data_IF_672289877244
#
_entry.id   IF_672289877244
#
_cell.length_a   1.000
_cell.length_b   1.000
_cell.length_c   1.000
_cell.angle_alpha   90.00
_cell.angle_beta   90.00
_cell.angle_gamma   90.00
#
_symmetry.space_group_name_H-M   'P 1'
#
loop_
_entity.id
_entity.type
_entity.pdbx_description
1 polymer ?
#
# COMPACT_ATOMS: atom_id res chain seq x y z
N UNK A 1 4.96 12.85 101.13
CA UNK A 1 5.56 11.40 101.74
C UNK A 1 5.49 10.50 100.51
N UNK A 2 6.58 9.93 100.45
CA UNK A 2 6.81 8.42 99.96
C UNK A 2 6.31 8.46 98.97
N UNK A 3 6.86 8.28 97.69
CA UNK A 3 7.52 6.87 97.16
C UNK A 3 6.68 6.08 96.74
N UNK A 4 6.19 5.45 95.52
CA UNK A 4 6.55 4.15 95.17
C UNK A 4 6.86 4.16 93.90
N UNK A 5 8.12 3.65 93.29
CA UNK A 5 8.49 2.92 91.34
C UNK A 5 7.36 1.78 91.45
N UNK A 6 7.55 1.67 90.37
CA UNK A 6 6.79 0.40 89.61
C UNK A 6 7.05 0.39 88.30
N UNK A 7 7.90 -0.26 87.65
CA UNK A 7 8.70 -0.50 86.61
C UNK A 7 7.54 -1.07 85.29
N UNK A 8 6.93 -0.79 84.38
CA UNK A 8 6.35 -1.38 83.30
C UNK A 8 7.24 -1.69 82.15
N UNK A 9 7.76 -2.82 82.01
CA UNK A 9 8.55 -3.09 80.46
C UNK A 9 7.34 -3.13 79.64
N UNK A 10 7.89 -2.54 78.53
CA UNK A 10 7.05 -2.07 77.11
C UNK A 10 7.62 -3.40 76.01
N UNK A 11 6.90 -4.36 76.01
CA UNK A 11 7.35 -5.29 74.99
C UNK A 11 7.20 -4.71 73.41
N UNK A 12 8.14 -4.71 72.80
CA UNK A 12 8.47 -4.35 71.67
C UNK A 12 8.21 -5.06 70.32
N UNK A 13 6.43 -5.20 70.14
CA UNK A 13 6.44 -6.22 68.89
C UNK A 13 6.64 -5.65 67.48
N UNK A 14 7.97 -6.03 67.15
CA UNK A 14 7.91 -5.87 65.85
C UNK A 14 7.64 -6.41 64.66
N UNK A 15 6.49 -5.81 64.16
CA UNK A 15 5.51 -6.12 63.17
C UNK A 15 6.88 -5.95 61.82
N UNK A 16 8.08 -7.21 60.98
CA UNK A 16 8.32 -7.64 59.89
C UNK A 16 6.98 -6.99 58.83
N UNK A 17 6.77 -6.20 58.28
CA UNK A 17 6.70 -5.88 57.12
C UNK A 17 7.34 -6.68 56.23
N UNK A 18 6.98 -7.91 55.64
CA UNK A 18 7.41 -8.44 54.05
C UNK A 18 6.99 -7.59 53.02
N UNK A 19 8.12 -6.95 52.39
CA UNK A 19 7.47 -6.58 51.72
C UNK A 19 8.03 -7.63 50.11
N UNK A 20 7.04 -7.92 49.81
CA UNK A 20 7.24 -8.90 48.94
C UNK A 20 7.30 -8.12 47.40
N UNK A 21 8.48 -8.31 47.04
CA UNK A 21 8.72 -7.75 45.73
C UNK A 21 8.25 -8.41 44.62
N UNK A 22 6.93 -8.31 44.11
CA UNK A 22 6.78 -8.45 42.71
C UNK A 22 7.38 -8.40 42.06
N UNK A 23 8.47 -9.64 41.53
CA UNK A 23 8.82 -9.47 40.61
C UNK A 23 8.10 -9.18 39.36
N UNK A 24 7.93 -8.12 38.65
CA UNK A 24 6.83 -7.60 37.70
C UNK A 24 7.59 -9.02 36.74
N UNK A 25 6.98 -9.46 35.89
CA UNK A 25 7.09 -10.17 34.39
C UNK A 25 7.54 -9.58 33.57
N UNK A 26 8.95 -9.14 33.53
CA UNK A 26 9.38 -8.48 32.33
C UNK A 26 8.70 -9.46 31.53
N UNK A 27 8.09 -9.07 30.57
CA UNK A 27 7.96 -9.97 29.25
C UNK A 27 9.38 -9.74 29.34
N UNK A 28 10.12 -11.37 28.38
CA UNK A 28 11.51 -11.58 28.16
C UNK A 28 11.29 -10.83 26.29
N UNK A 29 11.84 -9.18 26.69
CA UNK A 29 12.25 -8.35 25.45
C UNK A 29 13.31 -9.17 24.81
N UNK A 30 13.33 -10.09 24.29
CA UNK A 30 14.10 -11.00 23.55
C UNK A 30 13.55 -10.26 22.34
N UNK A 31 14.52 -10.20 21.20
CA UNK A 31 13.97 -10.15 19.72
C UNK A 31 14.13 -11.44 19.19
N UNK A 32 12.55 -11.84 18.04
CA UNK A 32 12.48 -13.32 17.57
C UNK A 32 13.94 -13.44 16.84
N UNK A 33 14.54 -15.03 17.41
CA UNK A 33 15.65 -15.98 16.42
C UNK A 33 15.04 -16.51 15.46
N UNK A 34 15.23 -16.19 14.18
CA UNK A 34 15.00 -16.64 13.50
C UNK A 34 15.89 -17.76 12.49
N UNK A 35 16.92 -17.75 13.30
CA UNK A 35 18.27 -18.82 12.81
C UNK A 35 17.86 -19.96 11.91
N UNK A 36 18.25 -20.25 10.73
CA UNK A 36 17.99 -21.55 9.85
C UNK A 36 16.51 -21.40 9.88
N UNK A 37 15.37 -20.64 9.62
CA UNK A 37 14.20 -20.28 9.47
C UNK A 37 14.02 -19.67 8.25
N UNK A 38 12.82 -20.46 7.38
CA UNK A 38 12.55 -19.48 5.91
C UNK A 38 11.21 -18.69 6.60
N UNK A 39 11.45 -17.33 5.98
CA UNK A 39 10.21 -16.44 5.53
C UNK A 39 9.56 -16.27 4.66
N UNK A 40 8.17 -16.90 4.89
CA UNK A 40 7.10 -16.71 3.33
C UNK A 40 6.76 -15.34 3.62
N UNK A 41 6.61 -15.01 1.95
CA UNK A 41 6.27 -13.55 2.39
C UNK A 41 5.41 -13.81 0.83
N UNK A 42 3.66 -14.08 1.53
CA UNK A 42 2.82 -14.12 0.55
C UNK A 42 2.65 -12.83 -0.27
N UNK A 43 2.49 -12.18 -1.52
CA UNK A 43 2.05 -11.63 -2.42
C UNK A 43 0.85 -11.78 -3.18
N UNK A 44 -0.23 -11.19 -2.85
CA UNK A 44 -1.56 -11.75 -3.52
C UNK A 44 -2.06 -11.06 -5.20
N UNK A 45 -0.70 -11.34 -5.79
CA UNK A 45 -0.29 -10.89 -7.24
C UNK A 45 0.65 -11.37 -8.24
N UNK A 46 0.48 -11.44 -9.55
CA UNK A 46 1.54 -12.29 -9.91
C UNK A 46 2.65 -11.92 -10.31
N UNK A 47 3.44 -12.61 -10.24
CA UNK A 47 5.22 -12.08 -10.39
C UNK A 47 5.64 -11.19 -11.09
N UNK A 48 4.81 -10.72 -12.36
CA UNK A 48 5.41 -9.13 -12.89
C UNK A 48 4.91 -8.05 -12.51
N UNK A 49 4.19 -7.71 -11.93
CA UNK A 49 4.06 -6.45 -11.46
C UNK A 49 4.95 -6.12 -10.36
N UNK A 50 4.59 -4.37 -9.88
CA UNK A 50 4.64 -3.77 -9.07
C UNK A 50 5.32 -3.76 -7.73
N UNK A 51 3.87 -5.20 -7.15
CA UNK A 51 4.32 -5.76 -5.71
C UNK A 51 5.02 -6.85 -5.77
N UNK A 52 5.43 -7.72 -6.86
CA UNK A 52 6.83 -8.24 -6.97
C UNK A 52 8.13 -7.75 -6.96
N UNK A 53 8.24 -6.30 -7.96
CA UNK A 53 9.57 -5.97 -8.03
C UNK A 53 10.02 -5.39 -6.47
N UNK A 54 9.05 -4.81 -5.81
CA UNK A 54 8.99 -4.08 -4.55
C UNK A 54 9.36 -5.03 -3.16
N UNK A 55 8.64 -6.78 -3.11
CA UNK A 55 9.01 -7.38 -2.46
C UNK A 55 10.38 -8.21 -2.64
N UNK A 56 10.79 -8.07 -3.60
CA UNK A 56 12.08 -9.27 -4.36
C UNK A 56 13.22 -7.90 -4.21
N UNK A 57 12.86 -6.90 -4.11
CA UNK A 57 13.79 -5.58 -3.61
C UNK A 57 13.96 -5.75 -2.20
N UNK A 58 12.86 -5.60 -0.81
CA UNK A 58 13.35 -5.84 0.37
C UNK A 58 13.65 -7.29 0.51
N UNK A 59 13.39 -8.09 -0.16
CA UNK A 59 13.42 -9.79 0.44
C UNK A 59 14.67 -10.20 0.82
N UNK A 60 16.21 -10.03 0.23
CA UNK A 60 17.61 -9.66 0.55
C UNK A 60 17.59 -9.05 1.60
N UNK A 61 17.48 -8.11 1.63
CA UNK A 61 17.42 -7.17 2.49
C UNK A 61 17.23 -7.32 4.06
N UNK A 62 15.89 -7.52 3.79
CA UNK A 62 15.25 -8.44 4.93
C UNK A 62 16.02 -9.58 5.87
N UNK A 63 16.39 -10.55 5.04
CA UNK A 63 17.30 -11.32 5.39
C UNK A 63 18.83 -11.03 5.97
N UNK A 64 18.97 -10.16 5.64
CA UNK A 64 20.00 -9.76 6.22
C UNK A 64 20.21 -9.08 7.12
N UNK A 65 18.53 -8.30 7.52
CA UNK A 65 18.66 -7.07 8.38
C UNK A 65 17.79 -8.04 9.48
N UNK A 66 17.16 -9.54 9.71
CA UNK A 66 16.58 -9.85 10.30
C UNK A 66 17.45 -11.00 11.31
N UNK A 67 16.86 -10.55 12.83
CA UNK A 67 17.77 -11.83 13.28
C UNK A 67 18.04 -13.13 13.11
N UNK A 68 19.37 -13.66 12.86
CA UNK A 68 19.79 -15.12 12.44
C UNK A 68 19.74 -15.33 11.16
N UNK A 69 20.08 -13.85 10.42
CA UNK A 69 19.68 -14.10 8.69
C UNK A 69 18.79 -15.29 8.30
N UNK A 70 17.66 -15.52 8.61
CA UNK A 70 16.33 -16.12 7.79
C UNK A 70 16.46 -16.41 6.30
N UNK A 71 16.02 -17.31 5.53
CA UNK A 71 15.74 -16.81 4.30
C UNK A 71 14.91 -16.81 3.54
N UNK A 72 14.66 -15.11 3.61
CA UNK A 72 13.07 -14.72 2.73
C UNK A 72 12.65 -15.28 1.12
N UNK A 73 11.31 -15.86 1.37
CA UNK A 73 11.10 -16.43 0.15
C UNK A 73 9.93 -15.70 -0.44
N UNK A 74 9.53 -15.27 -1.53
CA UNK A 74 7.93 -14.26 -2.12
C UNK A 74 7.50 -15.19 -2.64
N UNK A 75 6.42 -15.57 -1.75
CA UNK A 75 5.58 -16.38 -2.39
C UNK A 75 4.17 -15.95 -3.08
N UNK A 76 3.89 -15.68 -4.27
CA UNK A 76 2.86 -15.34 -5.21
C UNK A 76 1.38 -16.04 -4.90
N UNK A 77 0.52 -15.53 -4.78
CA UNK A 77 -0.82 -16.08 -4.46
C UNK A 77 -2.00 -15.22 -5.22
N UNK A 78 -2.03 -14.81 -6.28
CA UNK A 78 -3.25 -14.31 -7.28
C UNK A 78 -4.30 -15.10 -7.35
N UNK A 79 -5.24 -13.82 -7.80
CA UNK A 79 -6.37 -14.32 -8.02
C UNK A 79 -7.58 -13.65 -7.14
N UNK A 80 -8.66 -13.22 -7.85
CA UNK A 80 -9.75 -12.16 -7.64
C UNK A 80 -9.44 -11.26 -6.88
N UNK A 81 -8.32 -10.13 -7.53
CA UNK A 81 -7.57 -9.22 -7.61
C UNK A 81 -7.24 -9.03 -6.06
N UNK A 82 -6.66 -10.07 -5.80
CA UNK A 82 -5.83 -10.03 -4.46
C UNK A 82 -6.81 -10.91 -3.17
N UNK A 83 -7.98 -10.74 -3.51
CA UNK A 83 -8.95 -11.54 -1.96
C UNK A 83 -8.71 -12.51 -2.02
N UNK A 84 -8.11 -13.47 -2.73
CA UNK A 84 -7.77 -14.45 -2.27
C UNK A 84 -6.47 -14.94 -1.30
N UNK A 85 -5.44 -14.48 -2.03
CA UNK A 85 -4.45 -14.04 -0.94
C UNK A 85 -4.61 -13.31 0.29
N UNK A 86 -5.57 -12.57 0.76
CA UNK A 86 -5.50 -11.53 1.73
C UNK A 86 -6.59 -12.52 2.62
N UNK A 87 -7.74 -13.42 1.99
CA UNK A 87 -8.51 -14.31 2.39
C UNK A 87 -7.73 -15.18 3.23
N UNK A 88 -6.85 -16.08 2.37
CA UNK A 88 -6.32 -16.81 3.00
C UNK A 88 -5.03 -16.28 4.48
N UNK A 89 -4.77 -15.30 4.06
CA UNK A 89 -3.90 -14.46 4.95
C UNK A 89 -4.77 -14.25 6.52
N UNK A 90 -5.78 -14.02 6.58
CA UNK A 90 -6.79 -13.62 7.79
C UNK A 90 -6.88 -14.79 8.32
N UNK A 91 -6.83 -16.57 7.79
CA UNK A 91 -7.27 -17.45 8.31
C UNK A 91 -6.08 -17.98 9.07
N UNK A 92 -4.75 -17.46 8.88
CA UNK A 92 -3.45 -17.77 9.01
C UNK A 92 -3.29 -17.51 10.78
N UNK A 93 -3.13 -18.20 11.98
CA UNK A 93 -2.33 -17.50 12.90
C UNK A 93 -1.14 -17.73 13.01
N UNK A 94 -1.24 -16.27 13.81
CA UNK A 94 0.28 -16.48 14.31
C UNK A 94 0.91 -17.22 15.29
N UNK A 95 1.74 -17.75 14.32
CA UNK A 95 2.80 -19.25 15.16
C UNK A 95 3.81 -18.77 15.44
N UNK A 96 5.38 -18.62 14.47
CA UNK A 96 6.78 -18.26 15.12
C UNK A 96 7.47 -17.11 14.27
N UNK A 97 6.68 -16.32 13.48
CA UNK A 97 6.75 -15.53 12.78
C UNK A 97 7.33 -15.22 11.29
N UNK A 98 7.26 -16.60 10.85
CA UNK A 98 7.81 -17.24 9.91
C UNK A 98 6.83 -16.98 8.51
N UNK A 99 5.88 -16.05 8.64
CA UNK A 99 4.84 -15.76 7.99
C UNK A 99 4.54 -14.43 7.81
N UNK A 100 4.51 -13.63 6.61
CA UNK A 100 4.13 -12.13 6.56
C UNK A 100 3.69 -12.31 5.47
N UNK A 101 2.54 -10.95 4.84
CA UNK A 101 2.05 -10.49 4.08
C UNK A 101 2.13 -9.40 3.08
N UNK A 102 2.40 -8.81 1.77
CA UNK A 102 3.03 -8.06 1.51
C UNK A 102 1.17 -7.50 0.39
N UNK A 103 0.79 -6.44 0.98
CA UNK A 103 -0.27 -5.87 0.72
C UNK A 103 -0.60 -4.63 -0.30
N UNK A 104 -1.58 -4.13 -1.10
CA UNK A 104 -1.66 -3.27 -1.96
C UNK A 104 -2.26 -2.75 -2.34
N UNK A 105 -2.94 -1.42 -2.30
CA UNK A 105 -4.55 -0.71 -2.49
C UNK A 105 -5.32 -1.72 -3.22
N UNK A 106 -4.90 -2.58 -3.84
CA UNK A 106 -5.85 -3.69 -4.89
C UNK A 106 -6.67 -4.26 -3.40
N UNK A 107 -5.87 -4.42 -2.49
CA UNK A 107 -5.95 -5.51 -1.23
C UNK A 107 -7.20 -4.35 -0.47
N UNK A 108 -6.32 -3.01 -0.08
CA UNK A 108 -7.36 -2.38 0.67
C UNK A 108 -8.81 -1.59 0.19
N UNK A 109 -8.66 -1.11 -0.96
CA UNK A 109 -9.70 -0.73 -1.23
C UNK A 109 -11.31 -1.72 -1.24
N UNK A 110 -11.13 -3.18 -1.90
CA UNK A 110 -12.54 -3.83 -1.44
C UNK A 110 -12.64 -3.95 -0.51
N UNK A 111 -12.01 -3.61 1.14
CA UNK A 111 -12.25 -3.43 1.95
C UNK A 111 -13.10 -2.53 2.53
N UNK A 112 -12.22 -1.50 2.26
CA UNK A 112 -13.13 -0.01 2.36
C UNK A 112 -14.59 0.14 1.56
N UNK A 113 -14.67 -0.87 0.38
CA UNK A 113 -15.58 -0.20 -0.34
C UNK A 113 -17.04 -1.54 -0.06
N UNK A 114 -16.57 -2.41 1.55
CA UNK A 114 -17.53 -4.07 1.49
C UNK A 114 -17.56 -4.87 0.34
N UNK A 115 -16.67 -5.03 -0.74
CA UNK A 115 -16.84 -6.04 -1.08
C UNK A 115 -16.81 -7.35 -0.72
N UNK A 116 -18.08 -7.84 -1.02
CA UNK A 116 -18.67 -9.17 -0.53
C UNK A 116 -17.73 -10.39 -0.65
N UNK A 117 -16.83 -10.47 -1.26
CA UNK A 117 -15.39 -11.38 -1.69
C UNK A 117 -14.48 -11.36 -0.31
N UNK A 118 -14.61 -10.17 0.27
CA UNK A 118 -13.52 -9.63 1.46
C UNK A 118 -14.10 -10.22 2.29
N UNK A 119 -13.40 -11.15 3.26
CA UNK A 119 -13.29 -11.96 4.23
C UNK A 119 -12.00 -11.73 5.46
N UNK A 120 -11.90 -10.35 5.59
CA UNK A 120 -10.18 -10.05 6.06
C UNK A 120 -10.51 -8.84 6.26
N UNK A 121 -9.95 -8.91 7.98
CA UNK A 121 -10.61 -7.41 8.42
C UNK A 121 -8.65 -6.60 8.60
N UNK A 122 -8.48 -6.09 7.32
CA UNK A 122 -7.47 -5.28 6.75
C UNK A 122 -6.83 -4.58 7.84
N UNK A 123 -7.73 -3.56 9.23
CA UNK A 123 -7.33 -3.01 10.00
C UNK A 123 -6.69 -3.97 11.37
N UNK A 124 -6.86 -4.63 11.54
CA UNK A 124 -6.73 -5.82 12.34
C UNK A 124 -5.31 -6.75 12.32
N UNK A 125 -4.41 -6.53 11.18
CA UNK A 125 -3.09 -7.08 10.85
C UNK A 125 -2.21 -5.82 11.22
N UNK A 126 -0.78 -6.58 11.60
CA UNK A 126 0.37 -5.93 12.27
C UNK A 126 0.97 -5.18 11.22
N UNK A 127 0.98 -3.61 10.95
CA UNK A 127 1.71 -3.47 10.01
C UNK A 127 3.13 -3.11 10.51
N UNK A 128 4.04 -3.49 9.91
CA UNK A 128 5.74 -3.60 10.15
C UNK A 128 5.94 -2.23 9.01
N UNK A 129 6.00 -2.42 7.68
CA UNK A 129 6.51 -1.40 6.94
C UNK A 129 5.16 -0.91 6.30
N UNK A 130 5.24 0.15 5.65
CA UNK A 130 3.85 1.13 4.56
C UNK A 130 4.96 1.55 3.50
N UNK A 131 4.68 1.36 2.62
CA UNK A 131 5.34 2.06 1.22
C UNK A 131 4.34 3.18 0.73
N UNK A 132 5.16 4.79 0.05
CA UNK A 132 4.26 5.30 -0.97
C UNK A 132 4.78 4.54 -2.17
N UNK A 133 4.08 5.02 -3.64
CA UNK A 133 4.16 4.96 -4.50
C UNK A 133 3.15 6.07 -5.15
N UNK A 134 4.13 6.16 -5.94
CA UNK A 134 3.16 7.03 -7.75
C UNK A 134 2.54 5.97 -8.62
N UNK A 135 1.69 7.21 -9.68
CA UNK A 135 1.21 6.78 -10.52
C UNK A 135 0.97 6.90 -11.65
N UNK A 136 2.18 6.62 -13.25
CA UNK A 136 2.07 7.01 -14.16
C UNK A 136 1.39 6.07 -15.61
N UNK A 137 0.20 7.08 -16.09
CA UNK A 137 -0.31 7.16 -17.46
C UNK A 137 0.64 7.33 -18.42
N UNK A 138 -0.05 6.29 -19.35
CA UNK A 138 0.73 6.23 -21.03
C UNK A 138 -0.04 5.99 -21.74
N UNK A 139 0.23 6.38 -23.19
CA UNK A 139 -0.23 6.05 -24.26
C UNK A 139 0.96 5.42 -25.31
N UNK A 140 -0.07 4.89 -26.66
CA UNK A 140 0.92 4.54 -27.65
C UNK A 140 1.33 5.72 -28.53
N UNK A 141 2.18 6.05 -29.08
CA UNK A 141 2.83 7.03 -29.50
C UNK A 141 1.70 7.62 -30.59
N UNK A 142 1.14 7.21 -31.36
CA UNK A 142 -0.47 7.68 -31.98
C UNK A 142 -1.12 8.53 -31.38
N UNK A 143 -1.38 7.96 -30.13
CA UNK A 143 -2.52 8.51 -29.53
C UNK A 143 -2.01 9.89 -28.77
N UNK A 144 -0.61 9.69 -28.25
CA UNK A 144 0.50 10.75 -27.86
C UNK A 144 0.13 12.15 -28.85
N UNK A 145 0.17 11.86 -29.71
CA UNK A 145 0.63 12.58 -30.73
C UNK A 145 -0.75 13.52 -31.35
N UNK A 146 -1.77 12.88 -30.99
CA UNK A 146 -3.25 13.38 -31.15
C UNK A 146 -3.78 14.03 -30.00
N UNK A 147 -3.14 13.88 -28.63
CA UNK A 147 -3.06 14.65 -27.42
C UNK A 147 -2.22 16.08 -27.47
N UNK A 148 -0.48 15.96 -28.11
CA UNK A 148 -0.24 16.87 -28.24
C UNK A 148 -0.75 18.03 -29.70
N UNK A 149 -1.54 17.64 -30.06
CA UNK A 149 -2.13 18.64 -30.98
C UNK A 149 -3.73 18.90 -30.55
N UNK A 150 -4.13 18.42 -30.04
CA UNK A 150 -5.81 19.04 -29.68
C UNK A 150 -6.08 19.26 -28.33
N UNK A 151 -5.15 18.48 -27.11
CA UNK A 151 -5.65 18.71 -26.00
C UNK A 151 -6.00 17.19 -25.60
N UNK A 152 -6.90 16.94 -24.75
CA UNK A 152 -8.03 15.65 -24.19
C UNK A 152 -9.07 15.32 -24.91
N UNK A 153 -9.64 16.55 -26.11
CA UNK A 153 -10.69 16.74 -26.34
C UNK A 153 -10.64 15.91 -27.57
N UNK A 154 -9.13 15.69 -28.70
CA UNK A 154 -8.94 14.97 -29.35
C UNK A 154 -8.76 13.85 -29.08
N UNK A 155 -8.75 13.11 -28.15
CA UNK A 155 -8.98 11.79 -27.77
C UNK A 155 -10.69 11.22 -27.25
N UNK A 156 -11.44 12.28 -28.07
CA UNK A 156 -12.99 12.03 -27.27
C UNK A 156 -13.58 10.85 -28.37
N UNK A 157 -13.46 10.31 -29.50
CA UNK A 157 -14.06 9.82 -29.89
C UNK A 157 -12.88 7.86 -30.69
N UNK A 158 -11.81 8.52 -29.18
CA UNK A 158 -11.42 7.64 -28.95
C UNK A 158 -11.53 6.24 -28.20
N UNK A 159 -11.93 5.11 -28.39
CA UNK A 159 -12.22 3.70 -27.59
C UNK A 159 -11.26 3.33 -27.02
N UNK A 160 -10.47 3.53 -25.60
CA UNK A 160 -9.73 2.98 -25.11
C UNK A 160 -9.96 1.45 -24.21
N UNK A 161 -8.79 0.49 -24.42
CA UNK A 161 -9.27 -0.73 -24.14
C UNK A 161 -8.11 -0.83 -22.67
N UNK A 162 -8.44 -1.06 -21.69
CA UNK A 162 -7.55 -1.15 -20.71
C UNK A 162 -7.35 -2.25 -19.63
N UNK A 163 -6.73 -2.74 -19.83
CA UNK A 163 -6.18 -4.11 -18.70
C UNK A 163 -6.45 -3.99 -17.57
N UNK A 164 -7.61 -4.25 -16.69
CA UNK A 164 -7.68 -3.77 -14.93
C UNK A 164 -8.14 -5.11 -14.57
N UNK A 165 -7.45 -5.36 -12.85
CA UNK A 165 -7.57 -5.97 -11.77
C UNK A 165 -9.17 -6.28 -11.15
N UNK A 166 -9.73 -5.04 -11.83
CA UNK A 166 -11.05 -5.02 -11.24
C UNK A 166 -11.71 -3.62 -10.43
N UNK A 167 -12.74 -3.63 -10.90
CA UNK A 167 -13.20 -2.00 -10.78
C UNK A 167 -13.05 -1.20 -8.86
N UNK A 168 -13.12 -2.72 -8.38
CA UNK A 168 -12.75 -2.52 -6.80
C UNK A 168 -11.58 -2.49 -6.40
N UNK A 169 -10.47 -2.39 -7.21
CA UNK A 169 -8.92 -2.48 -6.68
C UNK A 169 -8.36 -1.00 -7.12
N UNK A 170 -7.21 -0.68 -6.30
CA UNK A 170 -6.41 0.01 -7.01
C UNK A 170 -6.46 0.73 -8.65
N UNK A 171 -6.94 0.14 -9.29
CA UNK A 171 -7.74 0.35 -10.75
C UNK A 171 -8.63 1.74 -10.76
N UNK A 172 -9.46 1.48 -9.74
CA UNK A 172 -10.63 2.56 -8.96
C UNK A 172 -9.77 3.77 -9.45
N UNK A 173 -9.06 4.66 -9.20
CA UNK A 173 -8.02 5.55 -9.33
C UNK A 173 -8.22 5.82 -10.83
N UNK A 174 -7.56 5.12 -11.57
CA UNK A 174 -7.35 5.56 -13.02
C UNK A 174 -9.09 6.02 -13.58
N UNK A 175 -9.62 4.51 -13.34
CA UNK A 175 -11.14 4.54 -13.72
C UNK A 175 -11.61 5.41 -13.53
N UNK A 176 -11.58 6.28 -12.42
CA UNK A 176 -12.34 7.78 -12.37
C UNK A 176 -11.92 9.17 -12.54
N UNK A 177 -10.20 8.87 -12.49
CA UNK A 177 -9.39 10.04 -13.50
C UNK A 177 -9.76 10.18 -14.53
N UNK A 178 -10.26 8.66 -15.71
CA UNK A 178 -10.32 8.73 -17.36
C UNK A 178 -12.23 9.35 -17.44
N UNK A 179 -12.51 8.88 -16.58
CA UNK A 179 -14.30 9.17 -16.24
C UNK A 179 -14.42 10.86 -16.32
N UNK A 180 -13.70 11.52 -15.32
CA UNK A 180 -13.78 12.91 -15.10
C UNK A 180 -13.07 13.86 -16.05
N UNK A 181 -12.44 13.14 -17.15
CA UNK A 181 -11.58 13.64 -18.18
C UNK A 181 -12.78 13.46 -19.44
N UNK A 182 -13.88 12.69 -19.25
CA UNK A 182 -14.69 12.42 -20.59
C UNK A 182 -14.19 11.07 -21.63
N UNK A 183 -13.19 10.86 -21.00
CA UNK A 183 -13.04 9.32 -21.95
C UNK A 183 -13.42 8.50 -21.54
N UNK A 184 -13.57 7.71 -23.08
CA UNK A 184 -14.44 6.41 -23.45
C UNK A 184 -13.51 5.10 -23.10
N UNK A 185 -13.48 4.75 -21.93
CA UNK A 185 -12.17 3.48 -21.51
C UNK A 185 -13.34 2.22 -21.09
N UNK A 186 -13.11 0.91 -22.18
CA UNK A 186 -13.56 -0.24 -21.55
C UNK A 186 -12.76 -0.90 -20.69
N UNK A 187 -12.96 -1.44 -19.75
CA UNK A 187 -11.86 -2.20 -19.01
C UNK A 187 -12.17 -3.65 -19.43
N UNK A 188 -11.29 -4.17 -19.30
CA UNK A 188 -11.17 -5.67 -19.70
C UNK A 188 -10.41 -6.21 -18.24
N UNK A 189 -11.99 -6.26 -17.32
CA UNK A 189 -11.53 -6.86 -15.60
C UNK A 189 -10.89 -8.29 -15.68
N UNK A 190 -9.97 -8.64 -14.66
CA UNK A 190 -9.34 -9.97 -14.12
C UNK A 190 -8.12 -10.14 -14.49
N UNK A 191 -7.31 -9.02 -14.69
CA UNK A 191 -6.35 -9.63 -14.90
C UNK A 191 -5.58 -9.92 -13.27
N UNK A 192 -4.41 -10.52 -13.06
CA UNK A 192 -3.79 -10.83 -12.25
C UNK A 192 -3.16 -10.02 -11.87
N UNK A 193 -2.47 -9.05 -12.31
CA UNK A 193 -1.45 -8.20 -11.39
C UNK A 193 -1.62 -6.81 -12.73
N UNK A 194 -1.17 -5.66 -12.37
CA UNK A 194 -0.35 -4.59 -13.41
C UNK A 194 0.44 -4.92 -14.48
N UNK A 195 1.39 -6.04 -14.13
CA UNK A 195 2.21 -6.26 -15.14
C UNK A 195 1.70 -7.07 -16.50
N UNK A 196 0.39 -7.44 -16.26
CA UNK A 196 -0.28 -8.57 -16.80
C UNK A 196 -1.39 -7.16 -18.03
N UNK A 197 -1.35 -6.04 -17.38
CA UNK A 197 -1.82 -5.16 -17.67
C UNK A 197 -0.83 -4.74 -18.93
N UNK A 198 0.35 -3.88 -18.11
CA UNK A 198 1.14 -3.68 -19.43
C UNK A 198 1.31 -4.85 -20.52
N UNK A 199 1.59 -5.82 -20.38
CA UNK A 199 1.89 -6.99 -21.31
C UNK A 199 0.75 -7.09 -22.59
N UNK A 200 -0.53 -6.32 -21.79
CA UNK A 200 -1.59 -6.27 -23.09
C UNK A 200 -1.51 -4.88 -23.78
N UNK A 201 -0.68 -3.77 -23.29
CA UNK A 201 -0.49 -2.68 -23.74
C UNK A 201 0.95 -3.14 -24.76
N UNK A 202 2.13 -3.94 -24.47
CA UNK A 202 2.94 -4.11 -25.25
C UNK A 202 2.25 -5.13 -26.64
N UNK A 203 1.41 -6.01 -26.77
CA UNK A 203 0.59 -6.65 -27.39
C UNK A 203 -0.30 -5.93 -28.57
N UNK A 204 -0.66 -4.98 -28.21
CA UNK A 204 -1.74 -4.09 -28.50
C UNK A 204 -2.85 -4.07 -28.22
N UNK A 205 -3.53 -4.95 -27.21
CA UNK A 205 -4.50 -5.35 -26.93
C UNK A 205 -5.25 -4.24 -25.82
N UNK A 206 -4.42 -3.36 -25.24
CA UNK A 206 -4.59 -2.25 -24.63
C UNK A 206 -3.93 -0.75 -25.60
N UNK A 207 -4.68 -0.09 -25.56
CA UNK A 207 -4.14 1.12 -25.70
C UNK A 207 -3.88 3.01 -24.52
N UNK A 208 -4.42 2.33 -23.53
CA UNK A 208 -4.16 3.06 -22.35
C UNK A 208 -3.71 2.08 -21.50
N UNK A 209 -2.65 2.46 -20.13
CA UNK A 209 -2.37 1.68 -18.98
C UNK A 209 -1.45 2.65 -18.40
N UNK A 210 -1.71 2.45 -16.92
CA UNK A 210 -0.76 3.07 -16.15
C UNK A 210 0.09 1.66 -15.17
N UNK A 211 0.89 1.90 -14.30
CA UNK A 211 1.34 1.26 -13.50
C UNK A 211 2.24 2.13 -12.67
N UNK A 212 2.38 1.66 -11.15
CA UNK A 212 3.03 2.14 -9.81
C UNK A 212 4.38 2.61 -10.04
N UNK A 213 5.14 3.36 -9.62
CA UNK A 213 6.53 3.82 -9.80
C UNK A 213 7.44 2.61 -10.32
N UNK A 214 7.05 1.76 -8.83
CA UNK A 214 8.53 0.52 -9.04
C UNK A 214 7.87 -0.27 -10.60
N UNK A 215 7.17 -0.52 -11.10
CA UNK A 215 6.84 -1.41 -12.22
C UNK A 215 6.76 -0.50 -13.53
N UNK A 216 6.64 1.03 -13.40
CA UNK A 216 7.13 2.16 -14.25
C UNK A 216 8.52 1.75 -14.60
N UNK A 217 8.85 2.08 -13.71
CA UNK A 217 10.79 2.42 -13.94
C UNK A 217 11.53 1.15 -14.48
N UNK A 218 11.00 0.34 -14.09
CA UNK A 218 11.87 -1.20 -14.38
C UNK A 218 11.00 -1.88 -16.17
N UNK A 219 9.87 -1.49 -15.92
CA UNK A 219 8.99 -2.00 -16.95
C UNK A 219 8.22 -0.97 -18.47
N UNK A 220 8.03 0.21 -17.69
CA UNK A 220 7.48 0.82 -19.22
C UNK A 220 8.71 2.01 -19.68
N UNK A 221 9.58 2.61 -18.56
CA UNK A 221 10.83 2.94 -19.26
C UNK A 221 11.28 3.14 -20.22
N UNK A 222 11.78 1.31 -20.21
CA UNK A 222 12.48 0.71 -21.88
C UNK A 222 11.47 0.74 -22.89
N UNK A 223 10.29 0.52 -22.51
CA UNK A 223 8.88 1.61 -24.15
C UNK A 223 9.13 2.82 -24.73
N UNK A 224 9.12 3.50 -23.33
CA UNK A 224 9.55 4.64 -23.64
C UNK A 224 10.81 5.31 -24.26
N UNK A 225 11.98 4.92 -24.10
CA UNK A 225 13.15 4.83 -24.75
C UNK A 225 13.17 4.25 -25.71
N UNK A 226 12.05 2.86 -26.14
CA UNK A 226 12.12 2.49 -27.68
C UNK A 226 10.79 3.36 -28.33
N UNK A 227 10.17 4.57 -28.02
CA UNK A 227 9.20 5.05 -28.49
C UNK A 227 7.97 4.63 -28.49
N UNK A 228 7.85 3.55 -27.68
CA UNK A 228 6.63 2.48 -28.05
C UNK A 228 5.22 3.18 -27.08
N UNK A 229 5.58 4.24 -26.15
CA UNK A 229 4.98 4.41 -24.95
C UNK A 229 5.27 5.59 -25.18
N UNK A 230 4.20 6.76 -25.04
CA UNK A 230 4.37 8.05 -24.28
C UNK A 230 4.09 8.55 -22.81
N UNK A 231 4.79 8.89 -21.78
CA UNK A 231 3.75 9.11 -20.59
C UNK A 231 3.43 10.58 -20.64
N UNK A 232 1.81 10.63 -19.62
CA UNK A 232 1.20 11.21 -20.01
C UNK A 232 0.86 12.35 -18.87
N UNK A 233 0.47 11.49 -18.01
CA UNK A 233 0.71 12.61 -16.68
C UNK A 233 0.37 11.55 -15.00
N UNK A 234 0.90 11.94 -13.95
CA UNK A 234 0.95 11.28 -12.66
C UNK A 234 -0.35 11.39 -11.92
N UNK A 235 -0.70 10.35 -11.19
CA UNK A 235 -1.36 11.16 -9.93
C UNK A 235 -1.67 12.56 -9.20
N UNK A 236 0.16 12.52 -9.30
CA UNK A 236 1.27 13.32 -8.02
C UNK A 236 1.21 12.73 -6.75
N UNK A 237 1.60 13.42 -6.04
CA UNK A 237 1.78 12.64 -4.63
C UNK A 237 0.47 13.64 -3.64
N UNK A 238 0.37 13.48 -2.46
CA UNK A 238 0.10 13.73 -1.56
C UNK A 238 0.90 14.97 -0.69
N UNK A 239 0.60 15.85 -0.42
CA UNK A 239 2.04 16.67 0.63
C UNK A 239 1.37 16.92 2.25
N UNK A 240 1.97 17.25 3.69
CA UNK A 240 1.80 16.74 4.90
C UNK A 240 0.23 17.84 5.11
N UNK A 241 -0.02 18.91 3.83
CA UNK A 241 -0.89 19.71 3.90
C UNK A 241 -2.79 18.69 2.95
N UNK A 242 -2.58 17.66 2.74
CA UNK A 242 -3.43 16.90 1.89
C UNK A 242 -3.92 17.33 0.76
N UNK A 243 -3.11 18.20 -0.19
CA UNK A 243 -3.26 18.75 -1.47
C UNK A 243 -2.30 17.71 -2.15
N UNK A 244 -2.70 17.72 -3.20
CA UNK A 244 -2.16 16.87 -4.79
C UNK A 244 -0.85 17.85 -5.15
N UNK A 245 0.12 17.36 -5.21
CA UNK A 245 1.12 17.95 -5.82
C UNK A 245 2.05 17.27 -6.73
N UNK A 246 3.37 17.84 -7.24
CA UNK A 246 3.71 17.28 -8.42
C UNK A 246 4.39 15.96 -7.68
N UNK A 247 4.51 14.92 -8.74
CA UNK A 247 5.04 13.60 -8.46
C UNK A 247 6.16 13.34 -8.16
N UNK A 248 7.09 13.34 -6.81
CA UNK A 248 8.92 13.14 -6.44
C UNK A 248 9.95 12.34 -7.14
N UNK A 249 8.83 11.31 -8.55
CA UNK A 249 10.23 10.86 -8.89
C UNK A 249 9.66 10.94 -10.44
N UNK A 250 8.76 11.72 -10.60
CA UNK A 250 8.69 11.95 -12.30
C UNK A 250 8.07 13.77 -11.92
N UNK A 251 8.87 14.37 -11.55
CA UNK A 251 8.55 16.14 -11.59
C UNK A 251 8.29 16.76 -12.85
N UNK A 252 8.45 16.13 -13.68
CA UNK A 252 8.42 17.24 -15.02
C UNK A 252 7.05 16.32 -16.10
N UNK A 253 6.51 15.68 -15.06
CA UNK A 253 4.98 14.94 -15.76
C UNK A 253 3.99 15.95 -15.12
N UNK A 254 2.43 16.39 -15.82
CA UNK A 254 1.87 16.86 -15.25
C UNK A 254 1.13 15.86 -13.89
N UNK A 255 0.46 16.18 -13.05
CA UNK A 255 -0.17 15.38 -12.15
C UNK A 255 -1.80 15.25 -13.08
N UNK A 256 -2.64 14.66 -12.52
CA UNK A 256 -3.88 14.07 -12.62
C UNK A 256 -4.68 15.78 -13.04
N UNK A 257 -4.77 15.99 -11.40
CA UNK A 257 -5.14 17.83 -11.20
C UNK A 257 -5.31 18.72 -12.43
N UNK A 258 -3.54 18.64 -12.87
CA UNK A 258 -3.06 19.92 -14.00
C UNK A 258 -3.63 19.61 -15.34
N UNK A 259 -4.08 17.95 -15.67
CA UNK A 259 -4.60 17.90 -16.51
C UNK A 259 -5.96 18.13 -16.74
N UNK A 260 -6.83 17.73 -15.76
CA UNK A 260 -8.27 18.24 -15.37
C UNK A 260 -8.49 19.61 -15.51
N UNK A 261 -7.55 20.59 -14.74
CA UNK A 261 -7.24 21.99 -15.30
C UNK A 261 -7.41 22.95 -16.35
N UNK A 262 -6.58 21.88 -17.30
CA UNK A 262 -6.67 22.23 -18.24
C UNK A 262 -7.55 21.88 -19.39
N UNK A 263 -8.89 20.84 -18.81
CA UNK A 263 -9.90 20.04 -19.78
C UNK A 263 -10.59 20.74 -19.69
N UNK A 264 -11.31 21.37 -20.63
CA UNK A 264 -12.88 22.30 -20.58
C UNK A 264 -14.20 21.17 -19.84
N UNK A 265 -13.74 19.82 -20.00
CA UNK A 265 -15.02 19.24 -19.50
C UNK A 265 -14.75 18.66 -18.20
N UNK A 266 -13.42 18.96 -17.50
CA UNK A 266 -13.13 18.10 -16.06
C UNK A 266 -13.27 19.17 -15.32
N UNK A 267 -13.49 19.11 -14.48
CA UNK A 267 -14.03 19.86 -13.02
C UNK A 267 -12.84 19.30 -11.98
N UNK A 268 -12.25 20.30 -10.84
CA UNK A 268 -11.46 19.95 -9.87
C UNK A 268 -11.69 20.07 -8.57
N UNK A 269 -13.70 19.89 -8.70
CA UNK A 269 -13.92 20.15 -7.31
C UNK A 269 -15.79 19.54 -7.57
N UNK A 270 -16.22 19.05 -6.45
CA UNK A 270 -17.45 18.46 -6.25
C UNK A 270 -17.31 16.71 -5.93
N UNK A 271 -18.62 16.60 -5.82
CA UNK A 271 -18.68 14.83 -5.39
C UNK A 271 -17.65 13.91 -6.22
N UNK A 272 -17.54 13.68 -7.66
CA UNK A 272 -16.99 12.70 -8.35
C UNK A 272 -15.00 13.24 -8.15
N UNK A 273 -14.81 14.60 -8.20
CA UNK A 273 -13.19 14.58 -8.08
C UNK A 273 -12.85 14.78 -6.32
N UNK A 274 -14.08 14.69 -5.67
CA UNK A 274 -13.60 14.63 -3.63
C UNK A 274 -13.04 13.12 -3.81
N UNK A 275 -14.19 12.32 -4.12
CA UNK A 275 -14.33 10.82 -4.39
C UNK A 275 -12.87 10.62 -4.92
N UNK A 276 -12.18 11.05 -6.01
CA UNK A 276 -11.32 10.07 -6.74
C UNK A 276 -10.18 10.63 -6.08
N UNK A 277 -9.66 11.81 -5.20
CA UNK A 277 -8.95 12.67 -3.52
C UNK A 277 -8.88 11.60 -3.11
N UNK A 278 -9.90 11.27 -2.12
CA UNK A 278 -10.21 10.35 -1.27
C UNK A 278 -9.78 9.31 -1.68
N UNK A 279 -9.60 8.40 -2.82
CA UNK A 279 -9.37 6.99 -2.92
C UNK A 279 -7.67 7.34 -3.82
N UNK A 280 -7.29 8.23 -3.86
CA UNK A 280 -5.83 8.52 -4.40
C UNK A 280 -5.00 8.71 -3.23
N UNK A 281 -5.91 9.37 -2.14
CA UNK A 281 -5.09 9.87 -1.02
C UNK A 281 -5.04 8.33 0.05
N UNK A 282 -6.10 7.46 -0.24
CA UNK A 282 -6.14 6.74 1.10
C UNK A 282 -5.29 5.27 -0.03
N UNK A 283 -5.25 5.08 -0.78
CA UNK A 283 -4.59 4.03 -1.74
C UNK A 283 -2.95 4.52 -2.44
N UNK A 284 -2.11 5.48 -2.67
CA UNK A 284 -1.01 5.68 -2.71
C UNK A 284 0.27 6.23 -1.83
N UNK A 285 0.01 7.35 -0.74
CA UNK A 285 0.81 7.33 -0.08
C UNK A 285 1.37 5.40 0.89
N UNK A 286 0.16 5.18 1.28
CA UNK A 286 0.61 3.40 1.92
C UNK A 286 0.40 2.36 0.92
N UNK A 287 0.11 2.56 -0.17
CA UNK A 287 0.28 1.80 -1.27
C UNK A 287 0.42 0.18 -0.89
N UNK A 288 1.93 -0.25 -0.79
CA UNK A 288 2.40 -1.23 -0.28
C UNK A 288 2.60 -1.32 1.08
N UNK A 289 2.33 -2.31 1.75
CA UNK A 289 2.29 -2.57 3.23
C UNK A 289 3.19 -3.73 3.53
N UNK A 290 3.54 -4.32 4.30
CA UNK A 290 4.39 -5.92 4.78
C UNK A 290 3.48 -5.46 6.43
N UNK A 291 2.64 -6.76 6.36
CA UNK A 291 1.88 -7.15 8.05
C UNK A 291 2.55 -8.60 8.45
N UNK A 292 2.29 -8.73 9.87
CA UNK A 292 2.61 -9.80 10.39
C UNK A 292 1.09 -10.09 10.54
N UNK A 293 0.27 -11.20 10.92
CA UNK A 293 -0.88 -11.93 11.33
C UNK A 293 -1.42 -11.05 12.92
N UNK A 294 -2.59 -11.24 12.50
CA UNK A 294 -3.58 -10.48 13.78
C UNK A 294 -3.25 -11.59 14.92
N UNK A 295 -2.77 -11.01 16.40
CA UNK A 295 -2.42 -11.69 17.11
C UNK A 295 -0.77 -12.30 17.66
N UNK A 296 -0.60 -11.66 16.61
CA UNK A 296 1.09 -11.64 16.66
C UNK A 296 1.87 -10.51 18.01
N UNK A 297 2.46 -11.28 18.59
CA UNK A 297 3.21 -10.73 20.01
C UNK A 297 4.21 -9.47 19.46
N UNK A 298 4.18 -8.65 20.34
CA UNK A 298 4.98 -7.31 20.56
C UNK A 298 6.15 -7.52 19.67
N UNK A 299 6.67 -8.41 20.50
CA UNK A 299 8.57 -8.87 20.13
C UNK A 299 8.58 -9.49 18.67
N UNK A 300 7.85 -9.67 18.00
CA UNK A 300 7.47 -9.49 16.54
C UNK A 300 7.64 -8.82 15.96
N UNK A 301 6.27 -7.99 16.25
CA UNK A 301 6.11 -6.46 15.72
C UNK A 301 7.27 -5.52 15.31
N UNK A 302 7.85 -5.57 16.76
CA UNK A 302 9.41 -4.74 16.63
C UNK A 302 10.61 -5.07 16.34
N UNK A 303 10.68 -6.67 15.92
CA UNK A 303 11.50 -7.35 15.29
C UNK A 303 11.90 -7.05 13.77
N UNK A 304 10.61 -7.40 13.23
CA UNK A 304 9.86 -7.09 11.93
C UNK A 304 10.37 -5.08 11.47
N UNK A 305 10.09 -4.65 12.42
CA UNK A 305 9.89 -3.06 12.41
C UNK A 305 11.25 -2.21 12.46
N UNK A 306 11.70 -3.08 13.36
CA UNK A 306 13.09 -2.65 13.48
C UNK A 306 14.64 -2.99 12.24
N UNK A 307 14.08 -4.04 11.56
CA UNK A 307 14.77 -4.35 10.45
C UNK A 307 14.48 -4.07 9.23
N UNK A 308 13.19 -3.34 8.76
CA UNK A 308 12.62 -2.35 8.30
C UNK A 308 13.24 -1.22 8.03
N UNK A 309 13.06 -0.65 9.60
CA UNK A 309 14.14 0.37 9.85
C UNK A 309 15.53 0.79 9.59
N UNK A 310 16.05 -0.36 9.67
CA UNK A 310 17.42 -0.75 9.53
C UNK A 310 17.66 -0.85 7.97
N UNK A 311 16.73 -1.22 7.43
CA UNK A 311 17.02 -1.16 5.76
C UNK A 311 16.97 0.39 5.29
N UNK A 312 16.05 0.61 5.82
CA UNK A 312 15.20 2.04 5.19
C UNK A 312 16.26 3.24 5.35
N UNK A 313 17.17 2.83 6.81
CA UNK A 313 18.40 4.07 7.47
C UNK A 313 19.41 3.95 6.74
N UNK A 314 20.09 2.65 5.89
CA UNK A 314 21.22 3.10 5.60
C UNK A 314 21.42 3.68 4.47
N UNK A 315 22.95 3.86 4.40
CA UNK A 315 23.63 5.17 3.97
C UNK A 315 23.16 5.32 2.19
N UNK A 316 23.11 3.88 2.07
CA UNK A 316 23.00 3.40 0.37
C UNK A 316 21.81 3.42 0.38
N UNK A 317 20.48 3.23 0.93
CA UNK A 317 19.49 3.04 0.90
C UNK A 317 18.60 4.07 -0.57
N UNK A 318 18.77 5.64 -0.72
CA UNK A 318 18.27 5.93 -1.92
C UNK A 318 19.03 6.00 -2.93
N UNK A 319 19.86 5.42 -2.90
CA UNK A 319 20.48 5.03 -3.93
C UNK A 319 19.53 3.52 -4.68
N UNK A 320 20.10 2.83 -4.34
CA UNK A 320 19.21 1.25 -4.38
C UNK A 320 18.02 1.40 -4.48
N UNK A 321 17.12 1.99 -4.05
CA UNK A 321 15.94 2.18 -4.21
C UNK A 321 15.48 2.91 -5.06
N UNK A 322 16.00 4.10 -6.00
CA UNK A 322 15.70 4.59 -6.60
C UNK A 322 14.98 4.06 -7.75
N UNK A 323 15.97 3.26 -8.19
CA UNK A 323 15.12 2.70 -9.55
C UNK A 323 13.92 1.52 -9.28
N UNK A 324 14.19 1.27 -8.15
CA UNK A 324 12.66 -0.27 -7.60
C UNK A 324 11.57 0.68 -6.96
N UNK A 325 12.23 1.43 -6.41
CA UNK A 325 11.00 1.99 -5.63
C UNK A 325 10.55 3.68 -5.85
N UNK A 326 11.52 4.36 -6.38
CA UNK A 326 11.10 5.79 -6.76
C UNK A 326 11.86 6.58 -5.21
N UNK A 327 11.18 7.82 -5.50
CA UNK A 327 11.29 9.03 -4.23
C UNK A 327 10.26 9.09 -3.44
N UNK A 328 9.76 7.26 -2.63
CA UNK A 328 8.32 7.95 -1.87
C UNK A 328 9.20 7.61 -0.34
N UNK A 329 8.48 8.28 0.61
CA UNK A 329 8.67 7.89 1.84
C UNK A 329 8.28 6.13 2.30
N UNK A 330 9.02 5.57 3.12
CA UNK A 330 9.41 4.28 3.71
C UNK A 330 8.79 4.71 5.46
N UNK A 331 7.71 4.11 5.72
CA UNK A 331 7.25 4.15 7.13
C UNK A 331 7.14 2.76 7.64
N UNK A 332 7.87 3.03 8.91
CA UNK A 332 8.97 1.59 9.82
C UNK A 332 8.33 2.05 11.14
N UNK A 333 7.72 1.36 11.88
CA UNK A 333 6.59 1.56 13.52
C UNK A 333 5.73 2.58 13.34
N UNK A 334 5.62 3.39 14.57
CA UNK A 334 5.06 4.24 14.38
C UNK A 334 4.08 4.83 13.08
N UNK A 335 5.03 5.46 12.84
CA UNK A 335 4.54 5.92 10.90
C UNK A 335 3.83 5.22 10.27
N UNK A 336 4.40 3.71 10.16
CA UNK A 336 3.61 2.84 9.35
C UNK A 336 2.07 2.37 10.29
N UNK A 337 1.97 2.60 11.64
CA UNK A 337 0.90 2.13 11.91
C UNK A 337 0.03 4.05 11.60
N UNK A 338 0.44 4.67 11.76
CA UNK A 338 -0.28 5.91 11.54
C UNK A 338 -1.02 5.63 9.40
N UNK A 339 -0.13 5.51 8.92
CA UNK A 339 -0.39 5.26 7.63
C UNK A 339 -1.44 4.56 7.41
N UNK A 340 -1.52 3.37 8.06
CA UNK A 340 -2.39 2.19 8.03
C UNK A 340 -3.32 2.76 8.38
N UNK A 341 -3.46 3.63 9.22
CA UNK A 341 -5.26 4.19 9.99
C UNK A 341 -5.85 5.37 8.91
N UNK A 342 -4.65 5.92 8.20
CA UNK A 342 -5.06 7.04 7.46
C UNK A 342 -5.61 6.07 5.87
N UNK A 343 -4.51 5.20 5.57
CA UNK A 343 -5.30 4.40 4.58
C UNK A 343 -6.77 3.68 4.44
N UNK A 344 -7.37 3.14 5.80
CA UNK A 344 -8.45 2.61 6.33
C UNK A 344 -9.59 3.45 6.50
N UNK A 345 -9.35 4.63 6.40
CA UNK A 345 -10.77 5.72 6.33
C UNK A 345 -10.75 6.31 5.10
N UNK A 346 -11.94 6.41 4.08
CA UNK A 346 -12.62 7.39 3.24
C UNK A 346 -13.62 7.84 3.63
N UNK A 347 -13.78 9.02 3.11
CA UNK A 347 -15.77 10.07 3.73
C UNK A 347 -16.76 9.17 3.65
N UNK A 348 -17.86 9.00 3.96
CA UNK A 348 -18.62 8.38 3.69
C UNK A 348 -19.60 8.47 2.39
N UNK A 349 -19.49 10.03 2.08
CA UNK A 349 -19.73 10.21 0.99
C UNK A 349 -19.29 10.26 -0.27
N UNK A 350 -18.04 10.14 -0.19
CA UNK A 350 -16.83 9.55 -1.05
C UNK A 350 -17.16 7.87 -1.68
N UNK A 351 -17.29 7.18 -0.50
CA UNK A 351 -17.79 5.92 -0.27
C UNK A 351 -19.13 5.78 -1.50
N UNK A 352 -19.70 5.92 -0.64
CA UNK A 352 -21.14 6.27 -1.73
C UNK A 352 -21.20 6.36 -2.79
N UNK A 353 -20.35 7.38 -3.41
CA UNK A 353 -20.68 7.62 -4.45
C UNK A 353 -19.90 6.72 -5.54
N UNK A 354 -18.64 6.15 -5.07
CA UNK A 354 -18.00 5.09 -5.50
C UNK A 354 -19.11 3.89 -5.97
N UNK A 355 -19.46 4.01 -4.67
CA UNK A 355 -20.33 2.54 -4.92
C UNK A 355 -21.64 2.68 -6.26
N UNK A 356 -22.57 3.60 -6.16
CA UNK A 356 -23.57 4.12 -7.22
C UNK A 356 -22.81 4.05 -8.41
N UNK A 357 -21.50 4.68 -8.45
CA UNK A 357 -21.16 4.82 -9.70
C UNK A 357 -20.22 3.39 -10.75
N UNK A 358 -19.69 2.73 -9.51
CA UNK A 358 -19.94 1.79 -9.74
C UNK A 358 -20.46 0.70 -10.77
N UNK A 359 -21.63 0.69 -9.27
CA UNK A 359 -23.00 -0.50 -9.98
C UNK A 359 -23.62 0.30 -11.62
N UNK A 360 -23.39 1.76 -11.92
CA UNK A 360 -24.04 2.10 -13.05
C UNK A 360 -22.91 2.23 -13.65
N UNK A 361 -22.32 2.45 -13.64
CA UNK A 361 -21.15 2.15 -15.43
C UNK A 361 -20.43 0.85 -15.73
N UNK A 362 -20.37 0.08 -14.37
CA UNK A 362 -19.79 -1.43 -14.59
C UNK A 362 -20.56 -2.32 -14.18
N UNK A 363 -22.09 -2.33 -13.52
CA UNK A 363 -22.59 -3.27 -12.78
C UNK A 363 -22.21 -3.87 -11.96
N UNK A 364 -21.62 -3.71 -11.32
CA UNK A 364 -20.90 -3.66 -9.97
C UNK A 364 -21.59 -3.02 -8.48
N UNK A 365 -22.19 -4.44 -8.29
CA UNK A 365 -22.93 -4.29 -6.93
C UNK A 365 -22.22 -4.92 -6.00
N UNK A 366 -22.30 -3.68 -4.63
CA UNK A 366 -21.74 -3.64 -3.66
C UNK A 366 -22.83 -3.92 -2.77
N UNK A 367 -22.94 -4.47 -1.24
CA UNK A 367 -23.92 -4.39 -0.54
C UNK A 367 -23.33 -3.71 1.02
#
# INVERSE_FOLDING_TARGET
>A
MKLNKNALAASILALAVSFGLSKGAHADDHQLDLSGETIDWIIPFSETGGSARWANFYAPLLSDALPGNPTVVVRFMPGAGSTRGANHFQGLEYEDGTTIFGSSGSTQFPYLLNDPRVRYEYSDWNVVLASGTGGVVYLPADLAQKLDSGGVEALSDTNFIYGSQGATRLDLVPLLAWELLGLNVEPVFGIEGRGDGRLMFERGEANIDYQTSSSYLSGVTPLVEAGTAVPWFTFGAIDDEGNVVRDPTFPNLPTFTEVCEATAACETSGTAYDAWVAFFTAGFPAQKMVFLPAGAPQNAIDTYSEAFNAITQRDDFAEISLNSLGVYPQMTGPAAGKALERATVVPDEAQSFVIEWLADRYGVVLQ
#
